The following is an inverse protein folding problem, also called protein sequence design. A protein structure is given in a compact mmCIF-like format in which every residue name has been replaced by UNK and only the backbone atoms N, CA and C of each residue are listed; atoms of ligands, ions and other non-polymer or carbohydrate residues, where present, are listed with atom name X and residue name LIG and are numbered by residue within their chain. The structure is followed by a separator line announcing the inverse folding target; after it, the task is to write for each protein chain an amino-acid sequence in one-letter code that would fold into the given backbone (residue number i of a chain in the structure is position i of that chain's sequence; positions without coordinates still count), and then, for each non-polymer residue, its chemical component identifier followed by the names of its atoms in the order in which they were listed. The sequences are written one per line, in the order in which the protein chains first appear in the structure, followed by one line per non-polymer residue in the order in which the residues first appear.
data_IF_430605471384
#
_entry.id   IF_430605471384
#
_cell.length_a   1.000
_cell.length_b   1.000
_cell.length_c   1.000
_cell.angle_alpha   90.00
_cell.angle_beta   90.00
_cell.angle_gamma   90.00
#
_symmetry.space_group_name_H-M   'P 1'
#
loop_
_entity.id
_entity.type
_entity.pdbx_description
1 polymer ?
#
# COMPACT_ATOMS: atom_id res chain seq x y z
N UNK A 1 17.21 7.81 -30.79
CA UNK A 1 17.94 8.77 -31.51
C UNK A 1 18.38 8.07 -33.07
N UNK A 2 17.59 8.60 -33.85
CA UNK A 2 17.71 7.88 -35.34
C UNK A 2 18.86 8.90 -35.84
N UNK A 3 19.26 7.65 -36.39
CA UNK A 3 20.57 8.22 -36.98
C UNK A 3 19.92 8.35 -38.75
N UNK A 4 20.11 9.72 -39.13
CA UNK A 4 19.34 10.12 -40.73
C UNK A 4 20.56 10.15 -41.74
N UNK A 5 21.31 9.41 -41.90
CA UNK A 5 22.07 9.39 -42.60
C UNK A 5 22.32 8.65 -44.13
N UNK A 6 21.11 8.65 -44.37
CA UNK A 6 20.90 7.90 -45.77
C UNK A 6 19.82 8.47 -46.55
N UNK A 7 19.51 9.12 -47.28
CA UNK A 7 18.34 9.67 -48.06
C UNK A 7 17.58 8.96 -49.47
N UNK A 8 18.19 7.26 -49.33
CA UNK A 8 18.14 6.46 -50.31
C UNK A 8 18.02 5.52 -49.54
N UNK A 9 17.69 5.40 -48.72
CA UNK A 9 17.24 3.77 -48.00
C UNK A 9 15.79 3.45 -48.29
N UNK A 10 15.74 2.44 -49.40
CA UNK A 10 14.41 1.77 -48.98
C UNK A 10 14.12 0.22 -48.55
N UNK A 11 13.22 0.22 -47.81
CA UNK A 11 12.85 -0.90 -47.18
C UNK A 11 11.42 -2.06 -47.28
N UNK A 12 11.99 -3.13 -47.33
CA UNK A 12 10.77 -3.86 -47.10
C UNK A 12 9.74 -3.80 -45.90
N UNK A 13 8.28 -4.54 -46.84
CA UNK A 13 7.44 -4.50 -45.81
C UNK A 13 7.63 -5.33 -44.50
N UNK A 14 8.50 -6.38 -44.88
CA UNK A 14 9.36 -7.14 -43.59
C UNK A 14 9.75 -6.47 -42.40
N UNK A 15 10.97 -6.10 -43.15
CA UNK A 15 11.86 -4.78 -42.43
C UNK A 15 11.07 -3.52 -41.83
N UNK A 16 9.95 -2.86 -42.78
CA UNK A 16 9.11 -1.88 -41.21
C UNK A 16 8.61 -2.67 -40.87
N UNK A 17 8.07 -3.96 -40.64
CA UNK A 17 6.92 -4.82 -40.06
C UNK A 17 7.93 -4.94 -38.75
N UNK A 18 9.25 -5.16 -38.75
CA UNK A 18 9.46 -5.75 -37.65
C UNK A 18 10.37 -4.33 -37.12
N UNK A 19 10.56 -3.39 -37.60
CA UNK A 19 11.61 -2.15 -37.11
C UNK A 19 10.41 -1.43 -36.05
N UNK A 20 9.00 -1.67 -36.21
CA UNK A 20 8.03 -1.07 -35.57
C UNK A 20 7.47 -2.16 -35.19
N UNK A 21 7.42 -3.21 -34.78
CA UNK A 21 6.63 -4.53 -34.01
C UNK A 21 5.65 -4.43 -34.45
N UNK A 22 4.93 -4.20 -35.68
CA UNK A 22 3.63 -4.33 -36.12
C UNK A 22 4.10 -5.63 -37.34
N UNK A 23 2.78 -6.00 -37.75
CA UNK A 23 2.26 -7.45 -38.34
C UNK A 23 2.41 -6.34 -39.94
N UNK A 24 3.13 -7.06 -40.96
CA UNK A 24 2.71 -7.54 -42.35
C UNK A 24 1.18 -6.44 -42.81
N UNK A 25 0.66 -7.70 -42.07
CA UNK A 25 -0.75 -7.38 -41.81
C UNK A 25 -1.43 -6.00 -41.85
N UNK A 26 -1.16 -5.46 -40.91
CA UNK A 26 -1.27 -4.32 -40.54
C UNK A 26 -0.57 -3.52 -41.59
N UNK A 27 0.25 -3.09 -41.98
CA UNK A 27 1.07 -2.73 -43.16
C UNK A 27 -0.19 -2.86 -44.05
N UNK A 28 -0.41 -3.69 -44.66
CA UNK A 28 -1.20 -4.37 -46.25
C UNK A 28 -2.78 -3.46 -45.37
N UNK A 29 -3.31 -3.52 -44.10
CA UNK A 29 -4.69 -2.88 -43.64
C UNK A 29 -4.67 -1.28 -44.31
N UNK A 30 -3.18 -0.80 -42.90
CA UNK A 30 -2.96 0.37 -43.17
C UNK A 30 -3.17 1.23 -45.19
N UNK A 31 -2.41 0.61 -45.56
CA UNK A 31 -3.02 0.57 -47.34
C UNK A 31 -3.71 0.70 -48.20
N UNK A 32 -4.46 0.00 -47.71
CA UNK A 32 -5.79 -0.53 -47.88
C UNK A 32 -7.07 0.64 -47.61
N UNK A 33 -6.47 1.18 -46.35
CA UNK A 33 -7.16 2.16 -45.71
C UNK A 33 -6.90 3.86 -46.35
N UNK A 34 -5.56 3.98 -47.13
CA UNK A 34 -4.58 4.96 -47.64
C UNK A 34 -3.96 5.55 -46.96
N UNK A 35 -3.82 4.84 -45.49
CA UNK A 35 -3.34 5.68 -44.26
C UNK A 35 -1.58 5.92 -45.15
N UNK A 36 -0.76 5.15 -45.69
CA UNK A 36 0.19 4.58 -46.15
C UNK A 36 0.34 4.04 -47.83
N UNK A 37 1.35 4.58 -48.28
CA UNK A 37 1.40 4.15 -49.34
C UNK A 37 3.07 3.61 -49.57
N UNK A 38 3.84 2.61 -50.32
CA UNK A 38 4.63 2.45 -50.44
C UNK A 38 4.94 3.21 -51.47
N UNK A 39 6.43 4.25 -51.30
CA UNK A 39 7.23 4.67 -51.85
C UNK A 39 7.15 3.96 -53.94
N UNK A 40 7.69 3.00 -53.84
CA UNK A 40 8.28 2.10 -54.77
C UNK A 40 7.66 0.83 -55.13
N UNK A 41 7.52 0.58 -55.99
CA UNK A 41 7.01 -0.61 -56.34
C UNK A 41 8.76 -1.74 -56.72
N UNK A 42 9.26 -3.01 -56.47
CA UNK A 42 10.28 -3.09 -57.11
C UNK A 42 9.94 -3.94 -58.55
N UNK A 43 10.56 -4.34 -59.32
CA UNK A 43 10.33 -4.57 -60.61
C UNK A 43 9.67 -6.58 -60.27
N UNK A 44 10.21 -6.94 -59.19
CA UNK A 44 9.30 -8.19 -58.81
C UNK A 44 7.87 -7.80 -58.20
N UNK A 45 7.59 -6.47 -58.10
CA UNK A 45 6.25 -6.16 -57.32
C UNK A 45 6.36 -6.27 -55.93
N UNK A 46 7.44 -6.04 -55.42
CA UNK A 46 7.61 -6.37 -54.05
C UNK A 46 7.50 -4.42 -53.75
N UNK A 47 6.82 -4.39 -52.22
CA UNK A 47 6.23 -2.86 -52.09
C UNK A 47 7.39 -2.30 -51.30
N UNK A 48 8.31 -1.26 -51.48
CA UNK A 48 9.13 -0.78 -50.81
C UNK A 48 8.61 0.50 -50.26
N UNK A 49 9.37 0.97 -49.03
CA UNK A 49 8.77 1.84 -48.30
C UNK A 49 10.76 3.01 -47.61
N UNK A 50 9.91 4.18 -48.18
CA UNK A 50 11.18 5.47 -47.88
C UNK A 50 11.43 5.72 -46.33
N UNK A 51 12.18 6.43 -45.92
CA UNK A 51 12.53 6.60 -44.55
C UNK A 51 11.42 8.30 -44.13
N UNK A 52 10.61 8.32 -45.40
CA UNK A 52 9.79 9.17 -44.77
C UNK A 52 8.15 8.81 -45.01
N UNK A 53 8.39 7.05 -45.72
CA UNK A 53 6.96 6.23 -44.84
C UNK A 53 6.91 5.80 -43.87
N UNK A 54 8.76 5.50 -43.43
CA UNK A 54 8.70 4.90 -41.98
C UNK A 54 8.40 5.96 -40.87
N UNK A 55 8.27 7.64 -41.09
CA UNK A 55 8.44 8.28 -40.47
C UNK A 55 6.87 8.59 -40.31
N UNK A 56 6.17 8.15 -41.38
CA UNK A 56 4.45 8.12 -41.65
C UNK A 56 3.79 7.06 -40.66
N UNK A 57 4.60 5.95 -40.41
CA UNK A 57 4.22 4.47 -39.66
C UNK A 57 4.11 4.87 -38.38
N UNK A 58 5.62 5.32 -38.17
CA UNK A 58 5.80 6.13 -36.83
C UNK A 58 4.52 6.91 -36.22
N UNK A 59 4.30 8.16 -36.96
CA UNK A 59 3.39 8.83 -36.72
C UNK A 59 1.65 8.42 -36.55
N UNK A 60 1.37 7.20 -37.59
CA UNK A 60 0.41 6.44 -37.33
C UNK A 60 0.31 5.97 -35.78
N UNK A 61 1.24 5.25 -35.52
CA UNK A 61 1.53 4.36 -34.27
C UNK A 61 1.15 4.97 -33.04
N UNK A 62 1.81 6.40 -33.21
CA UNK A 62 1.45 7.38 -32.17
C UNK A 62 0.16 7.81 -31.96
N UNK A 63 -0.22 8.18 -32.89
CA UNK A 63 -1.95 8.71 -32.96
C UNK A 63 -2.70 7.21 -32.41
N UNK A 64 -2.59 5.89 -33.16
CA UNK A 64 -3.46 5.26 -32.64
C UNK A 64 -3.40 4.75 -31.45
N UNK A 65 -1.95 5.15 -30.36
CA UNK A 65 -1.88 4.63 -29.05
C UNK A 65 -2.20 5.57 -28.04
N UNK A 66 -3.03 7.02 -28.81
CA UNK A 66 -3.84 7.54 -28.20
C UNK A 66 -5.33 7.84 -28.09
N UNK A 67 -5.81 6.06 -28.83
CA UNK A 67 -7.23 6.23 -29.05
C UNK A 67 -7.30 6.76 -30.37
N UNK A 68 -6.83 7.44 -31.34
CA UNK A 68 -7.28 8.12 -32.75
C UNK A 68 -7.87 6.77 -33.47
N UNK A 69 -9.15 7.11 -33.90
CA UNK A 69 -9.50 6.20 -35.14
C UNK A 69 -8.43 6.79 -36.06
N UNK A 70 -8.68 5.63 -37.33
CA UNK A 70 -7.54 5.42 -38.56
C UNK A 70 -8.23 6.42 -39.42
N UNK A 71 -9.35 6.97 -39.75
CA UNK A 71 -9.82 7.75 -40.62
C UNK A 71 -9.79 8.83 -40.24
N UNK A 72 -9.52 9.40 -39.08
CA UNK A 72 -9.36 10.64 -38.59
C UNK A 72 -7.39 10.87 -38.13
N UNK A 73 -7.15 9.89 -38.57
CA UNK A 73 -5.35 9.69 -38.40
C UNK A 73 -5.06 10.12 -39.93
N UNK A 74 -5.83 9.49 -40.70
CA UNK A 74 -5.37 9.71 -42.41
C UNK A 74 -6.15 11.25 -42.41
N UNK A 75 -7.04 11.77 -42.37
CA UNK A 75 -7.34 13.22 -42.52
C UNK A 75 -6.56 14.04 -42.12
N UNK A 76 -5.63 14.01 -40.75
CA UNK A 76 -4.65 14.84 -40.08
C UNK A 76 -3.23 14.61 -40.73
N UNK A 77 -2.86 13.62 -41.60
CA UNK A 77 -1.58 13.56 -42.04
C UNK A 77 -1.68 13.59 -43.55
N UNK A 78 -2.93 13.58 -44.17
CA UNK A 78 -3.28 14.28 -45.64
C UNK A 78 -3.74 16.14 -45.43
N UNK A 79 -3.65 16.46 -44.37
CA UNK A 79 -4.24 18.06 -44.26
C UNK A 79 -3.17 18.80 -44.37
N UNK A 80 -2.35 18.29 -44.43
CA UNK A 80 -0.68 19.20 -44.10
C UNK A 80 -0.30 20.44 -42.96
N UNK A 81 -1.99 20.39 -42.28
CA UNK A 81 -1.72 20.66 -40.62
C UNK A 81 -0.80 20.46 -40.26
N UNK A 82 0.33 21.40 -39.36
CA UNK A 82 1.41 21.13 -38.45
C UNK A 82 0.93 20.35 -37.33
N UNK A 83 1.32 18.93 -37.36
CA UNK A 83 1.51 17.89 -36.58
C UNK A 83 1.49 17.72 -34.96
N UNK A 84 2.61 19.13 -35.12
CA UNK A 84 2.45 19.77 -33.76
C UNK A 84 1.52 20.59 -33.22
N UNK A 85 0.40 20.94 -33.72
CA UNK A 85 -0.86 22.05 -32.87
C UNK A 85 -1.67 20.43 -32.85
N UNK A 86 -2.10 19.31 -33.52
CA UNK A 86 -2.69 18.10 -32.96
C UNK A 86 -1.76 17.81 -32.10
N UNK A 87 -0.69 17.32 -31.55
CA UNK A 87 0.00 16.38 -31.07
C UNK A 87 -0.11 17.32 -29.62
N UNK A 88 -0.12 18.81 -29.64
CA UNK A 88 -0.35 19.37 -28.21
C UNK A 88 -1.99 19.73 -28.32
N UNK A 89 -3.00 19.52 -29.18
CA UNK A 89 -4.24 19.09 -28.55
C UNK A 89 -4.68 17.58 -27.83
N UNK A 90 -3.96 16.73 -28.16
CA UNK A 90 -3.97 15.03 -28.11
C UNK A 90 -3.66 15.30 -26.49
N UNK A 91 -2.40 15.91 -26.21
CA UNK A 91 -1.57 15.75 -25.00
C UNK A 91 -2.63 17.01 -23.75
N UNK A 92 -2.92 18.07 -24.67
CA UNK A 92 -3.94 18.44 -23.30
C UNK A 92 -5.26 17.77 -22.90
N UNK A 93 -5.85 17.21 -24.07
CA UNK A 93 -7.10 15.96 -23.55
C UNK A 93 -6.83 14.46 -23.49
N UNK A 94 -5.43 14.15 -22.98
CA UNK A 94 -5.13 13.03 -22.09
C UNK A 94 -4.15 13.26 -20.81
N UNK A 95 -4.24 14.65 -20.53
CA UNK A 95 -3.89 15.03 -19.23
C UNK A 95 -4.79 15.43 -18.80
N UNK A 96 -5.79 15.95 -19.56
CA UNK A 96 -7.72 16.48 -18.72
C UNK A 96 -8.59 15.13 -18.54
N UNK A 97 -7.78 14.33 -19.41
CA UNK A 97 -8.63 12.46 -18.56
C UNK A 97 -8.12 12.00 -17.84
N UNK A 98 -6.74 12.00 -17.56
CA UNK A 98 -5.79 11.78 -16.58
C UNK A 98 -6.59 12.37 -14.95
N UNK A 99 -6.81 14.00 -15.27
CA UNK A 99 -7.04 14.62 -14.51
C UNK A 99 -8.62 14.01 -13.51
N UNK A 100 -9.53 13.60 -14.67
CA UNK A 100 -10.61 13.24 -14.36
C UNK A 100 -10.21 11.78 -14.12
N UNK A 101 -9.55 10.46 -14.38
CA UNK A 101 -9.53 9.61 -13.83
C UNK A 101 -9.19 9.87 -12.71
N UNK A 102 -8.00 10.35 -12.02
CA UNK A 102 -7.28 11.03 -10.52
C UNK A 102 -8.37 11.12 -9.85
N UNK A 103 -9.54 11.92 -9.96
CA UNK A 103 -10.82 12.46 -9.12
C UNK A 103 -11.66 11.06 -8.96
N UNK A 104 -12.04 10.44 -10.08
CA UNK A 104 -12.70 9.24 -9.84
C UNK A 104 -12.19 8.04 -9.00
N UNK A 105 -10.80 7.98 -9.45
CA UNK A 105 -10.29 7.13 -8.15
C UNK A 105 -10.43 7.90 -6.42
N UNK A 106 -10.25 8.84 -6.38
CA UNK A 106 -10.08 9.57 -5.21
C UNK A 106 -11.78 9.38 -4.38
N UNK A 107 -12.65 9.66 -5.34
CA UNK A 107 -14.21 9.44 -5.25
C UNK A 107 -14.24 7.72 -4.75
N UNK A 108 -13.73 6.21 -5.36
CA UNK A 108 -13.64 5.33 -5.23
C UNK A 108 -13.11 5.19 -3.90
N UNK A 109 -11.84 5.76 -3.38
CA UNK A 109 -11.05 5.36 -1.92
C UNK A 109 -12.29 6.45 -1.13
N UNK A 110 -12.59 7.18 -0.81
CA UNK A 110 -13.67 7.26 -0.54
C UNK A 110 -14.86 6.84 -0.41
N UNK A 111 -15.48 6.05 -0.98
CA UNK A 111 -16.63 5.28 -0.63
C UNK A 111 -16.13 4.04 -0.30
N UNK A 112 -14.77 3.52 -0.75
CA UNK A 112 -13.90 2.41 0.07
C UNK A 112 -13.72 2.71 1.79
N UNK A 113 -13.55 4.22 2.00
CA UNK A 113 -13.11 4.50 3.38
C UNK A 113 -14.38 4.12 4.34
N UNK A 114 -15.63 4.53 3.34
CA UNK A 114 -17.23 4.82 4.12
C UNK A 114 -17.73 3.95 4.58
N UNK A 115 -17.89 2.52 3.42
CA UNK A 115 -18.05 1.21 3.53
C UNK A 115 -16.93 0.24 4.20
N UNK A 116 -16.00 0.30 4.40
CA UNK A 116 -15.06 0.27 5.77
C UNK A 116 -15.56 1.02 7.14
N UNK A 117 -15.75 1.98 6.97
CA UNK A 117 -16.40 2.91 8.28
C UNK A 117 -18.06 2.42 8.95
N UNK A 118 -18.86 1.88 7.73
CA UNK A 118 -19.96 1.43 8.05
C UNK A 118 -20.20 0.06 8.71
N UNK A 119 -18.66 -0.56 8.36
CA UNK A 119 -19.06 -1.82 9.57
C UNK A 119 -17.70 -2.10 10.96
N UNK A 120 -17.14 -0.65 10.61
CA UNK A 120 -16.00 0.03 11.97
C UNK A 120 -17.06 -0.12 13.07
N UNK A 121 -16.90 -0.34 14.70
CA UNK A 121 -17.33 -0.30 15.67
C UNK A 121 -17.05 1.22 16.10
N UNK A 122 -17.80 1.86 16.82
CA UNK A 122 -17.92 3.18 16.91
C UNK A 122 -16.94 3.16 18.32
N UNK A 123 -15.71 3.78 18.83
CA UNK A 123 -14.60 4.18 19.81
C UNK A 123 -15.90 3.96 21.15
N UNK A 124 -17.07 3.98 21.22
CA UNK A 124 -17.73 3.81 22.41
C UNK A 124 -18.24 2.20 22.57
N UNK A 125 -18.36 1.54 21.10
CA UNK A 125 -18.22 -0.25 21.15
C UNK A 125 -17.42 -1.11 21.67
N UNK A 126 -16.07 -0.05 20.47
CA UNK A 126 -14.95 -0.67 21.22
C UNK A 126 -14.73 -0.68 23.03
N UNK A 127 -14.86 0.57 23.35
CA UNK A 127 -14.81 0.66 25.46
C UNK A 127 -15.90 -0.10 25.60
N UNK A 128 -16.74 -0.60 25.31
CA UNK A 128 -17.75 -1.47 26.00
C UNK A 128 -17.41 -2.96 25.84
N UNK A 129 -16.90 -3.46 25.16
CA UNK A 129 -16.54 -4.72 25.14
C UNK A 129 -15.29 -4.88 25.74
N UNK A 130 -14.11 -3.91 25.49
CA UNK A 130 -13.08 -4.74 26.77
C UNK A 130 -13.62 -4.02 27.94
N UNK A 131 -14.77 -3.15 28.13
CA UNK A 131 -15.44 -3.15 29.91
C UNK A 131 -14.20 -1.86 30.14
N UNK A 132 -13.90 -0.83 29.23
CA UNK A 132 -13.18 0.39 29.55
C UNK A 132 -14.47 1.54 29.30
N UNK A 133 -15.19 2.19 30.03
CA UNK A 133 -16.35 3.35 29.81
C UNK A 133 -15.24 4.51 29.48
N UNK A 134 -14.26 4.99 30.04
CA UNK A 134 -13.24 6.19 29.25
C UNK A 134 -12.56 5.40 27.94
N UNK A 135 -12.54 4.69 27.58
CA UNK A 135 -11.86 4.40 26.11
C UNK A 135 -11.88 5.31 25.28
N UNK A 136 -12.45 6.15 25.19
CA UNK A 136 -12.81 7.11 24.16
C UNK A 136 -11.81 8.04 24.38
N UNK A 137 -11.59 8.94 25.58
CA UNK A 137 -10.52 9.52 26.47
C UNK A 137 -9.23 9.08 26.39
N UNK A 138 -9.10 7.92 26.35
CA UNK A 138 -7.77 7.24 26.33
C UNK A 138 -7.23 7.28 24.65
N UNK A 139 -8.26 6.60 23.80
CA UNK A 139 -7.89 6.88 22.50
C UNK A 139 -7.63 8.13 22.21
N UNK A 140 -8.42 9.32 22.85
CA UNK A 140 -8.27 10.70 21.99
C UNK A 140 -6.85 10.90 22.70
N UNK A 141 -6.39 10.63 23.79
CA UNK A 141 -4.69 10.89 24.70
C UNK A 141 -3.64 10.36 23.85
N UNK A 142 -4.01 8.97 23.57
CA UNK A 142 -2.92 7.90 22.76
C UNK A 142 -3.01 8.36 21.95
N UNK A 143 -3.61 9.24 20.39
CA UNK A 143 -3.99 10.03 19.11
C UNK A 143 -3.12 11.03 19.65
N UNK A 144 -3.46 12.19 20.50
CA UNK A 144 -2.37 13.31 20.49
C UNK A 144 -1.19 13.42 21.28
N UNK A 145 -0.72 12.16 21.55
CA UNK A 145 0.90 11.63 21.90
C UNK A 145 1.90 10.82 20.62
N UNK A 146 0.59 10.20 20.43
CA UNK A 146 1.38 9.31 18.96
C UNK A 146 0.62 9.07 17.52
N UNK A 147 -0.08 10.01 17.49
CA UNK A 147 -0.65 9.86 16.41
C UNK A 147 -0.35 9.95 15.43
N UNK A 148 1.53 10.77 15.24
CA UNK A 148 1.88 11.38 13.71
C UNK A 148 3.07 9.55 13.70
N UNK A 149 2.90 8.46 14.65
CA UNK A 149 3.93 7.49 14.75
C UNK A 149 3.52 6.16 13.81
N UNK A 150 4.60 5.77 13.28
CA UNK A 150 3.88 4.85 12.29
C UNK A 150 3.55 3.43 12.65
N UNK A 151 3.84 3.29 14.24
CA UNK A 151 3.13 2.03 15.41
C UNK A 151 1.33 2.78 15.33
N UNK A 152 0.99 3.84 15.55
CA UNK A 152 -0.37 4.15 15.75
C UNK A 152 -0.96 4.04 14.44
N UNK A 153 -0.32 4.50 13.38
CA UNK A 153 -1.09 4.27 12.43
C UNK A 153 -1.16 2.55 11.49
N UNK A 154 -0.37 1.95 11.90
CA UNK A 154 -0.34 0.65 11.92
C UNK A 154 -1.77 -0.16 12.77
N UNK A 155 -1.88 0.32 13.99
CA UNK A 155 -2.73 0.08 14.75
C UNK A 155 -4.11 0.04 14.51
N UNK A 156 -4.41 1.70 13.86
CA UNK A 156 -5.23 2.04 12.84
C UNK A 156 -5.78 1.13 11.85
N UNK A 157 -4.96 0.87 11.28
CA UNK A 157 -4.76 0.48 9.96
C UNK A 157 -5.57 -1.72 10.10
N UNK A 158 -4.80 -1.87 11.13
CA UNK A 158 -5.42 -3.37 11.47
C UNK A 158 -6.38 -3.15 12.34
N UNK A 159 -7.01 -2.67 13.48
CA UNK A 159 -8.17 -2.85 13.72
C UNK A 159 -9.40 -1.89 13.08
N UNK A 160 -8.84 -1.28 11.88
CA UNK A 160 -9.93 -0.75 11.05
C UNK A 160 -10.85 -1.92 10.63
N UNK A 161 -10.72 -3.47 10.49
CA UNK A 161 -11.95 -4.04 10.09
C UNK A 161 -12.09 -5.15 10.70
N UNK A 162 -12.21 -4.75 12.24
CA UNK A 162 -12.24 -5.67 12.92
C UNK A 162 -13.65 -5.43 13.35
N UNK A 163 -14.26 -6.53 13.76
CA UNK A 163 -15.56 -7.23 14.04
C UNK A 163 -15.88 -6.77 15.49
N UNK A 164 -16.87 -7.00 16.28
CA UNK A 164 -17.20 -7.17 17.82
C UNK A 164 -16.74 -8.62 18.23
N UNK A 165 -17.00 -9.35 17.49
CA UNK A 165 -16.07 -10.88 17.61
C UNK A 165 -14.37 -10.93 17.70
N UNK A 166 -13.85 -9.97 16.59
CA UNK A 166 -12.53 -9.50 16.60
C UNK A 166 -12.43 -9.19 18.11
N UNK A 167 -12.49 -8.51 18.65
CA UNK A 167 -12.66 -7.22 19.74
C UNK A 167 -12.71 -8.54 20.76
N UNK A 168 -13.84 -8.59 20.82
CA UNK A 168 -14.17 -9.73 22.30
C UNK A 168 -12.87 -10.71 22.03
N UNK A 169 -12.79 -12.14 21.03
CA UNK A 169 -12.09 -12.46 21.22
C UNK A 169 -10.49 -12.15 21.42
N UNK A 170 -9.93 -11.48 21.16
CA UNK A 170 -8.51 -10.27 21.64
C UNK A 170 -9.03 -9.70 23.15
N UNK A 171 -9.81 -9.71 23.78
CA UNK A 171 -9.96 -9.27 24.94
C UNK A 171 -10.05 -10.50 25.95
N UNK A 172 -10.92 -11.14 25.33
CA UNK A 172 -11.04 -12.76 25.99
C UNK A 172 -9.54 -13.33 25.93
N UNK A 173 -8.52 -13.59 25.24
CA UNK A 173 -7.00 -13.94 25.37
C UNK A 173 -6.23 -12.40 26.06
N UNK A 174 -6.64 -11.69 26.30
CA UNK A 174 -5.48 -11.10 27.05
C UNK A 174 -6.52 -11.25 28.90
N UNK A 175 -7.43 -11.57 29.00
CA UNK A 175 -8.05 -12.03 30.17
C UNK A 175 -7.83 -13.58 30.68
N UNK A 176 -7.09 -14.26 29.76
CA UNK A 176 -7.08 -15.51 29.81
C UNK A 176 -5.54 -15.11 29.82
N UNK A 177 -4.36 -14.52 29.79
CA UNK A 177 -2.92 -14.65 29.57
C UNK A 177 -3.12 -14.31 30.92
N UNK A 178 -3.58 -13.13 31.09
CA UNK A 178 -3.97 -12.57 32.58
C UNK A 178 -4.16 -13.23 33.98
N UNK A 179 -4.88 -14.13 33.55
CA UNK A 179 -5.24 -15.32 34.26
C UNK A 179 -4.18 -16.50 35.00
N UNK A 180 -3.78 -16.81 33.64
CA UNK A 180 -2.73 -17.81 33.90
C UNK A 180 -1.63 -16.87 34.68
N UNK A 181 -0.84 -15.62 34.35
CA UNK A 181 -0.39 -14.98 35.12
C UNK A 181 -0.28 -14.95 36.52
N UNK A 182 -1.22 -14.29 36.60
CA UNK A 182 -2.11 -14.76 38.23
C UNK A 182 -1.85 -16.32 39.03
N UNK A 183 -2.09 -17.14 37.64
CA UNK A 183 -1.92 -18.67 38.74
C UNK A 183 -0.59 -18.73 38.74
N UNK A 184 0.38 -18.42 38.24
CA UNK A 184 1.63 -18.50 37.90
C UNK A 184 2.54 -17.80 39.35
N UNK A 185 1.96 -16.50 39.30
CA UNK A 185 2.65 -15.98 40.62
C UNK A 185 2.09 -16.48 41.86
N UNK A 186 0.75 -17.09 41.96
CA UNK A 186 0.11 -17.38 43.06
C UNK A 186 1.02 -18.33 43.65
N UNK A 187 1.46 -19.46 42.29
CA UNK A 187 2.31 -20.85 42.43
C UNK A 187 3.81 -20.29 43.33
N UNK A 188 4.62 -19.55 42.82
CA UNK A 188 5.56 -18.34 43.60
C UNK A 188 6.37 -18.39 42.39
N UNK A 189 5.77 -18.30 40.88
CA UNK A 189 6.79 -18.13 39.48
C UNK A 189 7.47 -16.80 39.75
N UNK A 190 8.70 -17.51 39.89
CA UNK A 190 9.74 -15.91 39.78
C UNK A 190 9.85 -15.51 38.38
N UNK A 191 9.68 -14.20 38.46
CA UNK A 191 9.76 -13.08 36.79
C UNK A 191 11.08 -13.66 36.08
N UNK A 192 12.07 -14.08 36.63
CA UNK A 192 13.08 -14.66 35.57
C UNK A 192 12.86 -16.11 35.30
N UNK A 193 11.98 -16.65 35.59
CA UNK A 193 11.66 -17.93 34.86
C UNK A 193 11.33 -17.98 33.86
N UNK A 194 11.86 -19.33 32.87
CA UNK A 194 11.34 -19.53 31.91
C UNK A 194 9.72 -20.07 31.67
N UNK A 195 8.87 -20.31 32.40
CA UNK A 195 7.05 -20.32 32.97
C UNK A 195 7.15 -18.72 32.89
N UNK A 196 7.54 -17.80 33.41
CA UNK A 196 7.46 -16.50 33.36
C UNK A 196 7.55 -15.86 32.04
N UNK A 197 8.84 -16.18 31.01
CA UNK A 197 9.10 -16.06 29.81
C UNK A 197 7.90 -16.35 28.37
N UNK A 198 7.91 -17.18 29.34
CA UNK A 198 6.20 -17.95 28.18
C UNK A 198 5.12 -17.10 28.19
N UNK A 199 4.86 -17.02 29.22
CA UNK A 199 3.84 -15.99 29.96
C UNK A 199 3.85 -14.65 29.01
N UNK A 200 5.19 -13.95 29.49
CA UNK A 200 5.77 -12.46 28.67
C UNK A 200 5.27 -12.97 26.65
N UNK A 201 5.63 -13.56 26.45
CA UNK A 201 6.08 -14.06 24.68
C UNK A 201 4.49 -13.74 24.97
N UNK A 202 3.60 -14.78 25.49
CA UNK A 202 1.99 -14.77 24.67
C UNK A 202 1.64 -13.25 25.08
N UNK A 203 1.77 -12.65 25.90
CA UNK A 203 1.11 -10.95 25.97
C UNK A 203 1.93 -10.16 25.02
N UNK A 204 2.75 -10.56 24.40
CA UNK A 204 3.58 -9.55 23.76
C UNK A 204 3.08 -9.96 22.79
N UNK A 205 2.32 -11.65 21.89
CA UNK A 205 2.14 -11.73 20.44
C UNK A 205 0.74 -11.04 20.89
N UNK A 206 -0.32 -10.94 21.73
CA UNK A 206 -1.25 -10.02 21.75
C UNK A 206 -1.27 -9.18 21.59
N UNK A 207 -0.26 -8.03 22.15
CA UNK A 207 -0.09 -6.42 21.68
C UNK A 207 0.41 -6.44 20.49
N UNK A 208 0.94 -7.56 19.71
CA UNK A 208 1.48 -7.08 18.23
C UNK A 208 0.07 -7.52 17.34
N UNK A 209 -0.84 -8.03 17.90
CA UNK A 209 -2.05 -8.10 16.81
C UNK A 209 -2.43 -6.47 16.29
N UNK A 210 -1.89 -5.13 17.26
CA UNK A 210 -2.34 -4.06 17.09
C UNK A 210 -1.04 -3.18 16.21
N UNK A 211 -0.27 -3.62 16.75
CA UNK A 211 1.48 -2.74 16.14
C UNK A 211 2.64 -3.71 16.42
N UNK A 212 3.71 -4.43 14.99
CA UNK A 212 5.06 -4.98 15.60
C UNK A 212 5.67 -4.29 17.05
N UNK A 213 5.83 -5.43 17.94
CA UNK A 213 5.72 -4.97 19.45
C UNK A 213 7.11 -6.02 19.60
N UNK A 214 8.81 -5.39 19.11
CA UNK A 214 9.99 -5.99 19.10
C UNK A 214 9.73 -5.88 21.33
N UNK A 215 11.01 -7.08 21.98
CA UNK A 215 11.18 -6.97 23.33
C UNK A 215 11.59 -5.88 23.92
N UNK A 216 12.67 -4.41 23.25
CA UNK A 216 12.11 -3.07 23.26
C UNK A 216 11.04 -2.56 23.36
N UNK A 217 10.15 -2.59 22.46
CA UNK A 217 9.05 -1.68 23.03
C UNK A 217 8.15 -2.22 23.53
N UNK A 218 8.11 -4.12 24.05
CA UNK A 218 7.27 -4.42 24.87
C UNK A 218 8.24 -3.76 26.53
N UNK A 219 9.06 -3.86 26.85
CA UNK A 219 10.04 -3.28 27.80
C UNK A 219 9.35 -1.20 27.91
N UNK A 220 9.66 -0.73 26.97
CA UNK A 220 9.17 0.43 27.41
C UNK A 220 8.04 0.67 27.64
N UNK A 221 6.69 -0.45 27.05
CA UNK A 221 5.02 -0.33 27.40
C UNK A 221 5.21 -0.45 28.74
N UNK A 222 5.93 -1.76 29.20
CA UNK A 222 5.64 -2.26 30.57
C UNK A 222 6.07 -0.74 31.37
N UNK A 223 6.45 -0.22 31.49
CA UNK A 223 7.05 1.45 31.71
C UNK A 223 5.95 2.02 32.98
N UNK A 224 4.43 1.68 31.85
CA UNK A 224 4.03 2.61 32.11
C UNK A 224 2.81 1.37 33.15
N UNK A 225 2.63 0.19 32.80
CA UNK A 225 2.15 -0.81 34.05
C UNK A 225 2.32 -0.33 35.55
N UNK A 226 3.75 0.59 35.68
CA UNK A 226 4.03 0.62 37.10
C UNK A 226 3.81 2.14 37.05
N UNK A 227 4.22 3.11 36.27
CA UNK A 227 4.27 4.31 37.10
C UNK A 227 2.82 5.57 36.45
N UNK A 228 2.01 4.95 35.61
CA UNK A 228 0.69 5.03 35.45
C UNK A 228 -0.50 4.15 36.14
N UNK A 229 -1.13 4.68 37.43
CA UNK A 229 -2.15 4.55 38.16
C UNK A 229 -3.17 4.17 37.12
N UNK A 230 -3.70 4.18 36.13
CA UNK A 230 -4.58 3.50 35.48
C UNK A 230 -4.22 2.06 35.34
N UNK A 231 -3.24 2.18 34.52
CA UNK A 231 -2.30 0.50 34.20
C UNK A 231 -2.06 -0.07 35.83
N UNK A 232 -1.68 0.39 36.64
CA UNK A 232 -1.46 -0.22 37.75
C UNK A 232 -2.59 -0.77 38.29
N UNK A 233 -3.20 0.11 38.84
CA UNK A 233 -4.78 -0.25 39.31
C UNK A 233 -5.63 -1.77 38.76
N UNK A 234 -5.08 -1.40 37.47
CA UNK A 234 -6.05 -2.29 36.38
C UNK A 234 -5.42 -4.17 36.79
N UNK A 235 -4.02 -4.06 37.29
CA UNK A 235 -3.23 -5.16 37.41
C UNK A 235 -3.76 -5.54 38.92
N UNK A 236 -3.37 -4.64 39.24
CA UNK A 236 -3.41 -4.80 40.79
C UNK A 236 -4.68 -4.84 41.80
N UNK A 237 -5.72 -5.02 40.57
CA UNK A 237 -7.01 -5.10 41.50
C UNK A 237 -7.40 -6.69 41.00
N UNK A 238 -6.44 -7.07 40.21
CA UNK A 238 -7.10 -8.68 40.46
C UNK A 238 -5.64 -9.34 41.21
N UNK A 239 -4.57 -8.83 41.70
CA UNK A 239 -4.08 -9.82 42.38
C UNK A 239 -2.70 -8.20 43.04
N UNK A 240 -2.09 -8.07 43.90
CA UNK A 240 -1.47 -7.49 44.30
C UNK A 240 -0.32 -7.45 44.55
N UNK A 241 0.24 -6.22 43.40
CA UNK A 241 1.71 -6.93 42.80
C UNK A 241 2.01 -7.23 41.57
N UNK A 242 0.97 -7.41 40.85
CA UNK A 242 0.82 -8.51 39.50
C UNK A 242 1.53 -7.05 39.03
N UNK A 243 0.93 -5.90 38.64
CA UNK A 243 2.01 -4.78 37.59
C UNK A 243 3.25 -4.61 37.94
N UNK A 244 3.50 -5.03 38.88
CA UNK A 244 5.10 -5.21 39.49
C UNK A 244 6.28 -6.55 38.58
N UNK A 245 5.42 -7.68 39.61
CA UNK A 245 5.49 -8.76 38.56
C UNK A 245 5.64 -9.15 37.14
N UNK A 246 4.33 -8.54 36.19
CA UNK A 246 4.60 -8.56 34.80
C UNK A 246 5.45 -7.67 34.56
N UNK A 247 5.74 -6.45 35.22
CA UNK A 247 6.98 -5.50 34.47
C UNK A 247 8.41 -6.22 34.45
N UNK A 248 8.84 -6.67 35.66
CA UNK A 248 10.35 -7.27 35.78
C UNK A 248 10.41 -8.62 34.81
N UNK A 249 8.92 -9.42 35.07
CA UNK A 249 9.52 -10.30 34.04
C UNK A 249 9.43 -10.07 32.53
N UNK A 250 8.63 -9.09 32.07
CA UNK A 250 9.08 -8.76 31.01
C UNK A 250 10.66 -8.02 30.83
N UNK A 251 11.00 -7.09 32.38
CA UNK A 251 12.40 -6.36 31.89
C UNK A 251 13.33 -7.95 32.01
N UNK A 252 13.20 -9.08 32.44
CA UNK A 252 14.04 -10.11 32.41
C UNK A 252 14.00 -10.49 30.60
N UNK A 253 13.15 -10.71 30.28
CA UNK A 253 12.88 -11.21 28.59
C UNK A 253 13.49 -10.17 27.40
N UNK A 254 13.25 -8.61 27.95
CA UNK A 254 14.27 -7.78 27.38
C UNK A 254 15.70 -7.77 27.56
N UNK A 255 16.18 -8.29 28.59
CA UNK A 255 17.87 -8.24 29.22
C UNK A 255 17.87 -9.46 28.17
N UNK A 256 17.44 -10.52 28.00
CA UNK A 256 17.95 -11.94 27.69
C UNK A 256 17.97 -11.78 25.79
N UNK A 257 17.11 -10.66 25.42
CA UNK A 257 17.14 -10.50 24.09
C UNK A 257 17.87 -9.37 23.80
N UNK A 258 19.08 -9.45 24.67
CA UNK A 258 19.96 -7.71 24.18
C UNK A 258 19.57 -6.23 24.54
N UNK A 259 18.57 -6.15 24.78
CA UNK A 259 17.64 -4.37 24.94
C UNK A 259 18.52 -4.06 25.84
N UNK A 260 19.36 -2.72 26.14
CA UNK A 260 19.27 -1.94 27.02
C UNK A 260 18.77 -1.20 27.60
N UNK A 261 18.48 -1.79 29.12
CA UNK A 261 17.09 -1.67 30.01
C UNK A 261 17.29 -0.21 30.49
N UNK A 262 18.78 0.03 30.26
CA UNK A 262 19.23 1.69 30.66
C UNK A 262 19.00 2.29 30.01
N UNK A 263 18.85 2.57 28.77
CA UNK A 263 18.71 3.20 27.59
C UNK A 263 18.10 2.81 26.89
N UNK A 264 16.56 2.29 26.87
CA UNK A 264 15.41 1.78 26.02
C UNK A 264 15.29 2.50 24.67
N UNK A 265 15.39 1.66 23.69
CA UNK A 265 15.52 2.51 22.24
C UNK A 265 14.09 2.29 21.91
N UNK A 266 12.67 3.03 21.62
CA UNK A 266 11.37 2.38 20.96
C UNK A 266 11.85 2.10 19.17
N UNK A 267 12.10 0.48 19.16
CA UNK A 267 13.04 -0.20 18.00
C UNK A 267 12.20 -1.42 17.63
#
# INVERSE_FOLDING_TARGET
MIDMSDDNNLYTVGEVAERFSLTVRTLHHWEAQGLLAPAERSWSNYRLYSVEDCARVQRIIIYRATGMKLGDIKTLLDSGESGVSHLRRQRASLIAHRQQTDKMIKAIDTLLEDAMNENSLSVEEVGAILGDADFAAHQEEAEQLYGDSDDWQESQRRTASWSSADWQGNADRFQQVEKDMIAAIRKGVAPDSDEAAALVALHRELLSEFFPVTPAKHYVISRSYIHDERFRSHYDSQLDGFAQWLASAIECVARDSGVDTDNPEWV
#
